data_IF_775266760585
#
_entry.id   IF_775266760585
#
_cell.length_a   1.000
_cell.length_b   1.000
_cell.length_c   1.000
_cell.angle_alpha   90.00
_cell.angle_beta   90.00
_cell.angle_gamma   90.00
#
_symmetry.space_group_name_H-M   'P 1'
#
loop_
_entity.id
_entity.type
_entity.pdbx_description
1 polymer ?
#
# COMPACT_ATOMS: atom_id res chain seq x y z
N UNK A 1 -64.98 26.95 47.71
CA UNK A 1 -64.56 28.24 47.88
C UNK A 1 -63.31 28.38 46.86
N UNK A 2 -63.16 29.64 46.99
CA UNK A 2 -61.90 29.86 45.75
C UNK A 2 -60.43 29.84 46.55
N UNK A 3 -59.94 28.76 45.69
CA UNK A 3 -58.38 28.79 46.48
C UNK A 3 -57.54 30.13 45.93
N UNK A 4 -56.65 30.12 46.82
CA UNK A 4 -56.13 31.79 47.25
C UNK A 4 -54.24 31.16 46.44
N UNK A 5 -53.30 31.63 45.86
CA UNK A 5 -52.37 31.49 45.97
C UNK A 5 -51.61 31.99 47.21
N UNK A 6 -50.60 30.37 47.43
CA UNK A 6 -49.81 30.71 48.88
C UNK A 6 -48.69 31.52 48.80
N UNK A 7 -48.29 32.47 47.42
CA UNK A 7 -47.23 33.28 47.23
C UNK A 7 -47.77 35.05 47.48
N UNK A 8 -48.69 35.44 46.77
CA UNK A 8 -49.55 36.69 46.69
C UNK A 8 -50.81 36.42 46.92
N UNK A 9 -51.61 35.71 48.33
CA UNK A 9 -52.81 35.51 48.62
C UNK A 9 -53.73 35.78 47.50
N UNK A 10 -53.59 36.15 46.42
CA UNK A 10 -54.90 36.02 44.93
C UNK A 10 -55.42 34.91 44.57
N UNK A 11 -56.76 35.58 43.84
CA UNK A 11 -57.35 34.28 43.94
C UNK A 11 -56.97 33.22 42.84
N UNK A 12 -56.76 32.34 42.55
CA UNK A 12 -56.73 30.78 41.09
C UNK A 12 -57.92 30.67 40.47
N UNK A 13 -58.18 31.58 39.43
CA UNK A 13 -58.98 31.33 38.23
C UNK A 13 -58.57 30.46 36.94
N UNK A 14 -59.96 30.20 36.14
CA UNK A 14 -59.23 29.52 35.26
C UNK A 14 -58.19 29.97 33.83
N UNK A 15 -58.39 31.46 34.23
CA UNK A 15 -57.90 32.14 33.40
C UNK A 15 -56.31 32.79 34.08
N UNK A 16 -56.29 32.62 35.39
CA UNK A 16 -54.77 33.11 35.95
C UNK A 16 -54.66 31.87 36.50
N UNK A 17 -53.65 30.48 35.71
CA UNK A 17 -53.83 29.11 36.44
C UNK A 17 -53.01 28.71 37.19
N UNK A 18 -53.10 27.83 38.50
CA UNK A 18 -52.00 27.19 39.51
C UNK A 18 -52.13 26.02 39.33
N UNK A 19 -51.11 25.51 40.05
CA UNK A 19 -50.57 24.13 40.14
C UNK A 19 -50.79 23.96 41.75
N UNK A 20 -51.20 23.20 42.28
CA UNK A 20 -51.42 22.52 43.31
C UNK A 20 -50.01 21.20 43.99
N UNK A 21 -49.32 21.92 45.16
CA UNK A 21 -48.37 21.11 45.77
C UNK A 21 -48.97 19.79 45.72
N UNK A 22 -48.16 18.27 45.54
CA UNK A 22 -48.62 17.60 45.89
C UNK A 22 -48.36 16.85 47.55
N UNK A 23 -47.73 17.79 48.31
CA UNK A 23 -47.20 17.77 50.09
C UNK A 23 -47.86 18.42 50.45
N UNK A 24 -48.46 19.73 50.38
CA UNK A 24 -48.57 20.54 51.19
C UNK A 24 -49.82 20.95 51.23
N UNK A 25 -50.46 20.61 49.71
CA UNK A 25 -51.97 20.83 49.06
C UNK A 25 -52.57 22.19 48.73
N UNK A 26 -51.14 23.28 48.89
CA UNK A 26 -51.36 24.55 49.26
C UNK A 26 -51.27 24.87 47.29
N UNK A 27 -51.99 26.20 46.70
CA UNK A 27 -51.63 26.13 45.77
C UNK A 27 -51.48 27.47 44.99
N UNK A 28 -50.68 27.45 44.01
CA UNK A 28 -50.07 28.52 43.54
C UNK A 28 -49.77 28.86 42.16
N UNK A 29 -49.70 30.23 41.69
CA UNK A 29 -50.09 30.76 39.97
C UNK A 29 -49.28 30.52 39.58
N UNK A 30 -48.85 29.69 38.23
CA UNK A 30 -47.30 29.27 37.80
C UNK A 30 -46.40 30.29 37.77
N UNK A 31 -46.72 31.65 37.45
CA UNK A 31 -46.01 32.91 37.11
C UNK A 31 -45.47 32.96 38.67
N UNK A 32 -45.94 32.93 39.73
CA UNK A 32 -45.42 32.84 41.02
C UNK A 32 -44.29 31.82 41.28
N UNK A 33 -44.44 30.83 40.41
CA UNK A 33 -43.13 29.75 40.80
C UNK A 33 -42.89 29.26 39.53
N UNK A 34 -42.07 30.42 38.80
CA UNK A 34 -41.87 30.51 37.68
C UNK A 34 -41.33 29.42 35.96
N UNK A 35 -43.10 29.27 36.80
CA UNK A 35 -43.23 27.99 35.39
C UNK A 35 -44.30 28.50 34.10
N UNK A 36 -43.58 28.66 33.48
CA UNK A 36 -43.97 28.88 31.78
C UNK A 36 -45.50 28.37 31.26
N UNK A 37 -46.17 29.22 30.40
CA UNK A 37 -47.51 28.37 30.14
C UNK A 37 -47.33 27.04 29.36
N UNK A 38 -46.09 26.80 28.55
CA UNK A 38 -46.03 25.78 27.49
C UNK A 38 -45.24 24.74 28.74
N UNK A 39 -44.78 25.25 30.15
CA UNK A 39 -44.18 24.00 30.97
C UNK A 39 -45.75 23.60 31.69
N UNK A 40 -46.71 24.41 32.00
CA UNK A 40 -47.88 24.24 32.29
C UNK A 40 -48.81 23.21 32.19
N UNK A 41 -48.43 23.44 30.40
CA UNK A 41 -49.70 22.69 29.33
C UNK A 41 -48.77 21.48 29.10
N UNK A 42 -47.29 21.14 28.99
CA UNK A 42 -46.51 19.93 29.45
C UNK A 42 -46.99 19.04 30.68
N UNK A 43 -47.05 19.98 31.79
CA UNK A 43 -47.29 19.28 33.01
C UNK A 43 -48.81 18.81 33.30
N UNK A 44 -49.94 18.93 32.35
CA UNK A 44 -50.80 18.87 32.25
C UNK A 44 -51.16 17.57 31.05
N UNK A 45 -50.35 17.52 30.66
CA UNK A 45 -50.29 16.45 29.67
C UNK A 45 -49.36 15.06 30.33
N UNK A 46 -49.04 15.03 30.93
CA UNK A 46 -48.31 14.01 31.53
C UNK A 46 -49.02 13.36 32.63
N UNK A 47 -49.00 12.05 32.62
CA UNK A 47 -49.91 11.40 33.76
C UNK A 47 -48.73 10.96 34.72
N UNK A 48 -48.93 11.23 35.74
CA UNK A 48 -48.20 10.78 36.99
C UNK A 48 -47.30 11.67 37.24
N UNK A 49 -47.36 12.51 36.85
CA UNK A 49 -45.92 13.61 37.07
C UNK A 49 -46.38 14.48 38.46
N UNK A 50 -45.98 14.70 39.39
CA UNK A 50 -46.60 15.83 40.52
C UNK A 50 -45.56 16.27 41.14
N UNK A 51 -46.09 17.65 41.11
CA UNK A 51 -45.85 19.14 41.67
C UNK A 51 -45.21 19.25 43.06
N UNK A 52 -43.87 19.72 43.99
CA UNK A 52 -44.10 20.26 44.57
C UNK A 52 -43.55 21.54 44.77
N UNK A 53 -43.86 22.45 45.47
CA UNK A 53 -43.65 23.68 46.05
C UNK A 53 -41.73 23.94 46.74
N UNK A 54 -41.39 25.05 46.05
CA UNK A 54 -40.19 25.33 47.03
C UNK A 54 -39.88 25.16 48.23
N UNK A 55 -40.67 25.28 49.05
CA UNK A 55 -41.20 25.22 50.23
C UNK A 55 -40.82 23.33 50.98
N UNK A 56 -42.09 23.03 50.23
CA UNK A 56 -41.62 21.28 50.48
C UNK A 56 -40.63 20.80 49.04
N UNK A 57 -39.93 21.27 48.72
CA UNK A 57 -38.76 21.03 47.92
C UNK A 57 -37.73 21.12 48.67
N UNK A 58 -37.26 21.97 49.37
CA UNK A 58 -36.09 22.41 50.41
C UNK A 58 -36.32 21.45 51.74
N UNK A 59 -37.56 20.99 52.07
CA UNK A 59 -37.95 20.47 53.47
C UNK A 59 -37.75 19.07 53.33
N UNK A 60 -37.43 18.37 51.75
CA UNK A 60 -36.82 17.18 51.33
C UNK A 60 -35.38 16.79 51.16
N UNK A 61 -34.61 18.35 51.00
CA UNK A 61 -33.21 18.36 51.32
C UNK A 61 -32.52 17.81 52.49
N UNK A 62 -33.46 18.53 54.11
CA UNK A 62 -32.49 17.92 55.25
C UNK A 62 -33.23 16.57 55.88
N UNK A 63 -33.92 15.66 55.08
CA UNK A 63 -34.00 14.00 55.63
C UNK A 63 -34.66 13.18 54.41
N UNK A 64 -33.81 12.21 53.77
CA UNK A 64 -34.02 11.44 52.68
C UNK A 64 -33.82 11.80 51.74
N UNK A 65 -32.84 11.54 50.41
CA UNK A 65 -32.85 11.47 49.45
C UNK A 65 -32.62 10.54 48.65
N UNK A 66 -34.00 10.18 48.28
CA UNK A 66 -34.21 9.24 47.69
C UNK A 66 -33.86 9.59 46.16
N UNK A 67 -32.70 8.69 45.65
CA UNK A 67 -32.29 9.57 44.34
C UNK A 67 -33.38 9.17 43.17
N UNK A 68 -33.26 10.11 42.53
CA UNK A 68 -33.90 11.10 41.44
C UNK A 68 -33.89 9.48 40.55
N UNK A 69 -34.60 8.46 39.29
CA UNK A 69 -34.33 8.33 38.28
C UNK A 69 -33.42 8.88 37.10
N UNK A 70 -33.66 10.40 37.38
CA UNK A 70 -33.61 11.41 36.39
C UNK A 70 -32.00 11.42 36.43
N UNK A 71 -31.31 11.57 37.84
CA UNK A 71 -30.09 11.50 38.11
C UNK A 71 -28.90 10.71 37.62
N UNK A 72 -29.69 9.24 37.53
CA UNK A 72 -28.40 8.37 37.03
C UNK A 72 -28.44 8.40 35.32
N UNK A 73 -29.51 8.04 34.70
CA UNK A 73 -29.25 8.28 33.34
C UNK A 73 -29.16 9.33 32.84
N UNK A 74 -28.62 10.63 33.34
CA UNK A 74 -27.98 11.90 32.83
C UNK A 74 -26.50 11.40 32.59
N UNK A 75 -25.71 11.04 33.89
CA UNK A 75 -24.52 10.63 33.98
C UNK A 75 -24.29 9.56 32.26
N UNK A 76 -25.53 8.74 32.67
CA UNK A 76 -24.79 7.48 31.69
C UNK A 76 -25.09 7.32 29.96
N UNK A 77 -25.91 8.53 30.11
CA UNK A 77 -25.86 9.44 28.59
C UNK A 77 -24.86 9.88 27.68
N UNK A 78 -24.08 10.67 28.85
CA UNK A 78 -22.92 11.74 28.92
C UNK A 78 -21.57 10.73 28.65
N UNK A 79 -21.57 9.44 29.85
CA UNK A 79 -20.29 8.27 29.38
C UNK A 79 -20.87 7.86 28.04
N UNK A 80 -21.75 7.50 27.51
CA UNK A 80 -22.09 6.70 26.52
C UNK A 80 -21.62 7.87 25.12
N UNK A 81 -22.39 8.86 25.32
CA UNK A 81 -21.40 10.36 24.17
C UNK A 81 -20.60 10.48 24.04
N UNK A 82 -19.04 10.30 25.38
CA UNK A 82 -18.06 10.45 25.66
C UNK A 82 -17.06 9.07 24.94
N UNK A 83 -17.64 7.91 25.22
CA UNK A 83 -17.41 6.42 24.78
C UNK A 83 -17.90 6.44 23.00
N UNK A 84 -18.65 7.15 22.10
CA UNK A 84 -18.91 7.23 20.82
C UNK A 84 -18.11 7.88 20.80
N UNK A 85 -17.33 9.49 20.95
CA UNK A 85 -16.93 10.39 20.43
C UNK A 85 -15.48 9.70 20.31
N UNK A 86 -14.86 8.98 21.47
CA UNK A 86 -13.52 8.64 21.46
C UNK A 86 -13.69 7.26 20.80
N UNK A 87 -14.58 6.27 20.29
CA UNK A 87 -14.76 5.50 19.49
C UNK A 87 -14.55 6.41 18.00
N UNK A 88 -15.03 7.23 17.63
CA UNK A 88 -15.44 7.87 16.34
C UNK A 88 -13.82 8.84 15.76
N UNK A 89 -13.02 9.23 17.34
CA UNK A 89 -12.08 9.84 16.95
C UNK A 89 -10.74 8.54 16.92
N UNK A 90 -11.12 7.62 17.30
CA UNK A 90 -10.19 6.06 17.02
C UNK A 90 -10.26 5.70 15.30
N UNK A 91 -11.53 5.79 15.11
CA UNK A 91 -11.49 5.21 13.55
C UNK A 91 -11.30 6.50 12.53
N UNK A 92 -11.60 7.90 12.94
CA UNK A 92 -10.79 8.61 11.89
C UNK A 92 -9.24 8.83 11.77
N UNK A 93 -8.53 8.40 12.87
CA UNK A 93 -7.30 8.10 13.56
C UNK A 93 -6.47 6.83 12.34
N UNK A 94 -7.44 5.91 12.46
CA UNK A 94 -7.27 4.68 11.65
C UNK A 94 -7.28 4.97 10.25
N UNK A 95 -8.31 5.37 10.16
CA UNK A 95 -8.72 6.15 8.54
C UNK A 95 -7.99 7.30 8.01
N UNK A 96 -6.84 8.02 8.56
CA UNK A 96 -5.63 8.72 8.43
C UNK A 96 -4.61 7.84 8.28
N UNK A 97 -4.03 6.95 8.92
CA UNK A 97 -3.06 5.86 8.80
C UNK A 97 -3.92 5.08 7.61
N UNK A 98 -4.48 4.41 7.14
CA UNK A 98 -5.30 3.66 6.00
C UNK A 98 -5.16 4.88 4.73
N UNK A 99 -5.43 6.33 5.17
CA UNK A 99 -4.95 6.83 3.66
C UNK A 99 -3.22 7.34 3.67
N UNK A 100 -2.59 6.80 4.40
CA UNK A 100 -0.96 7.35 4.39
C UNK A 100 -0.41 5.87 4.21
N UNK A 101 -1.10 4.73 4.20
CA UNK A 101 -0.80 3.59 3.39
C UNK A 101 -0.95 4.30 2.10
N UNK A 102 0.69 4.34 0.79
CA UNK A 102 0.20 5.01 0.03
C UNK A 102 -0.44 3.91 -1.05
N UNK A 103 -1.99 4.25 -1.17
CA UNK A 103 -2.84 3.56 -2.29
C UNK A 103 -2.34 3.18 -3.58
N UNK A 104 -0.44 3.06 -3.93
CA UNK A 104 -0.22 2.78 -4.67
C UNK A 104 0.88 2.13 -4.98
N UNK A 105 0.82 0.48 -4.18
CA UNK A 105 1.57 -0.60 -4.25
C UNK A 105 0.39 -1.14 -5.17
N UNK A 106 0.90 -1.02 -6.65
CA UNK A 106 -0.02 -1.25 -7.56
C UNK A 106 -0.16 -2.52 -7.54
N UNK A 107 -0.47 -3.91 -6.48
CA UNK A 107 -0.61 -5.07 -6.76
C UNK A 107 -0.63 -5.89 -8.38
N UNK A 108 -0.92 -5.08 -8.90
CA UNK A 108 -1.56 -6.01 -10.14
C UNK A 108 -0.21 -5.62 -10.98
N UNK A 109 0.55 -4.82 -10.97
CA UNK A 109 2.23 -4.49 -11.62
C UNK A 109 2.66 -5.41 -10.94
N UNK A 110 2.82 -5.63 -9.52
CA UNK A 110 3.97 -6.75 -8.56
C UNK A 110 3.70 -8.14 -9.30
N UNK A 111 2.30 -8.45 -9.46
CA UNK A 111 1.53 -9.35 -10.27
C UNK A 111 2.25 -9.98 -11.37
N UNK A 112 1.60 -8.75 -12.40
CA UNK A 112 2.15 -8.59 -13.76
C UNK A 112 3.92 -9.24 -14.09
N UNK A 113 4.51 -7.95 -13.10
CA UNK A 113 5.89 -7.98 -13.19
C UNK A 113 6.69 -9.94 -12.61
N UNK A 114 6.04 -10.40 -11.80
CA UNK A 114 6.38 -11.50 -11.39
C UNK A 114 6.11 -12.81 -12.29
N UNK A 115 5.01 -12.99 -12.86
CA UNK A 115 4.86 -13.68 -14.23
C UNK A 115 5.77 -13.14 -15.12
N UNK A 116 6.00 -12.03 -15.33
CA UNK A 116 6.78 -11.59 -16.77
C UNK A 116 8.04 -12.13 -16.20
N UNK A 117 8.50 -12.35 -14.94
CA UNK A 117 9.93 -13.19 -14.86
C UNK A 117 9.90 -14.31 -14.92
N UNK A 118 8.89 -14.88 -14.46
CA UNK A 118 8.76 -16.24 -14.55
C UNK A 118 8.50 -16.51 -15.95
N UNK A 119 7.91 -15.94 -17.41
CA UNK A 119 8.17 -16.32 -18.53
C UNK A 119 9.58 -16.38 -19.11
N UNK A 120 10.51 -15.58 -18.23
CA UNK A 120 11.74 -14.99 -19.26
C UNK A 120 13.00 -15.75 -17.90
N UNK A 121 12.71 -16.43 -17.45
CA UNK A 121 13.43 -17.18 -16.44
C UNK A 121 14.27 -17.94 -17.50
N UNK A 122 14.20 -18.68 -18.63
CA UNK A 122 14.31 -19.61 -19.26
C UNK A 122 15.16 -18.88 -20.56
N UNK A 123 14.61 -17.93 -20.43
CA UNK A 123 15.98 -16.82 -21.82
C UNK A 123 16.69 -16.41 -21.58
N UNK A 124 17.81 -16.17 -23.13
CA UNK A 124 18.96 -16.07 -23.03
C UNK A 124 19.08 -14.84 -23.83
N UNK A 125 19.95 -13.96 -23.88
CA UNK A 125 19.80 -13.04 -24.79
C UNK A 125 21.27 -12.79 -25.59
N UNK A 126 21.74 -13.15 -26.69
CA UNK A 126 22.97 -13.06 -27.26
C UNK A 126 23.02 -11.40 -28.18
N UNK A 127 24.23 -10.85 -27.93
CA UNK A 127 24.62 -9.60 -28.40
C UNK A 127 25.66 -9.96 -29.52
N UNK A 128 26.18 -9.26 -30.98
CA UNK A 128 26.96 -9.05 -31.14
C UNK A 128 27.09 -10.39 -32.38
N UNK A 129 25.73 -11.09 -32.54
CA UNK A 129 26.23 -12.55 -33.32
C UNK A 129 25.41 -11.23 -34.96
N UNK A 130 26.19 -11.74 -35.84
CA UNK A 130 26.08 -11.42 -37.37
C UNK A 130 25.33 -11.92 -37.84
N UNK A 131 24.39 -10.71 -38.42
CA UNK A 131 23.53 -10.90 -39.39
C UNK A 131 23.23 -12.07 -40.52
N UNK A 132 22.36 -12.75 -40.63
CA UNK A 132 22.34 -13.51 -41.84
C UNK A 132 22.12 -12.65 -43.11
N UNK A 133 22.69 -13.53 -44.24
CA UNK A 133 22.42 -12.88 -45.48
C UNK A 133 21.23 -12.41 -45.90
N UNK A 134 20.67 -11.64 -46.47
CA UNK A 134 19.46 -11.62 -47.01
C UNK A 134 18.81 -12.26 -47.83
N UNK A 135 19.53 -12.73 -48.76
CA UNK A 135 19.41 -13.66 -49.72
C UNK A 135 18.47 -15.33 -49.18
N UNK A 136 19.43 -15.70 -47.79
CA UNK A 136 18.21 -16.94 -47.23
C UNK A 136 16.86 -16.65 -47.17
N UNK A 137 15.97 -17.47 -46.97
CA UNK A 137 14.57 -18.04 -46.53
C UNK A 137 14.74 -17.73 -45.07
N UNK A 138 13.36 -17.39 -44.41
CA UNK A 138 13.18 -17.18 -43.28
C UNK A 138 13.85 -18.46 -42.34
N UNK A 139 13.39 -19.22 -42.69
CA UNK A 139 13.65 -21.19 -41.84
C UNK A 139 15.52 -20.99 -41.82
N UNK A 140 16.02 -20.72 -42.99
CA UNK A 140 17.62 -20.86 -43.42
C UNK A 140 18.34 -19.62 -42.54
N UNK A 141 17.44 -18.92 -41.95
CA UNK A 141 18.08 -17.44 -41.60
C UNK A 141 18.32 -18.39 -39.97
N UNK A 142 16.78 -18.52 -39.68
CA UNK A 142 16.84 -19.24 -38.03
C UNK A 142 17.11 -20.38 -37.94
N UNK A 143 17.71 -21.15 -38.60
CA UNK A 143 18.70 -22.28 -38.44
C UNK A 143 20.41 -21.78 -38.54
N UNK A 144 20.59 -20.94 -39.12
CA UNK A 144 22.34 -20.36 -38.88
C UNK A 144 22.01 -19.94 -37.37
N UNK A 145 21.28 -18.91 -37.02
CA UNK A 145 21.30 -18.27 -35.77
C UNK A 145 21.67 -19.52 -34.78
N UNK A 146 20.38 -20.52 -34.80
CA UNK A 146 20.54 -21.67 -34.29
C UNK A 146 22.13 -22.38 -34.11
N UNK A 147 22.47 -22.82 -35.25
CA UNK A 147 23.39 -23.49 -35.22
C UNK A 147 25.24 -22.32 -34.47
N UNK A 148 25.16 -21.33 -35.11
CA UNK A 148 25.56 -20.05 -34.26
C UNK A 148 25.88 -20.53 -32.73
N UNK A 149 24.34 -19.92 -31.80
CA UNK A 149 24.30 -20.32 -30.89
C UNK A 149 24.79 -21.69 -30.00
N UNK A 150 24.40 -22.71 -30.45
CA UNK A 150 24.68 -24.35 -30.37
C UNK A 150 26.13 -24.03 -30.16
N UNK A 151 26.96 -23.73 -31.40
CA UNK A 151 28.23 -24.02 -31.79
C UNK A 151 29.25 -22.90 -29.79
N UNK A 152 28.44 -21.57 -30.27
CA UNK A 152 28.85 -21.15 -29.10
C UNK A 152 28.74 -21.85 -27.49
N UNK A 153 27.23 -22.10 -27.48
CA UNK A 153 27.20 -22.70 -25.90
C UNK A 153 28.25 -24.05 -25.85
N UNK A 154 28.54 -24.69 -26.74
CA UNK A 154 29.50 -26.13 -27.11
C UNK A 154 30.54 -25.69 -26.29
N UNK A 155 31.14 -24.19 -27.18
CA UNK A 155 32.75 -24.04 -26.86
C UNK A 155 32.72 -23.23 -25.63
N UNK A 156 31.75 -22.31 -24.78
CA UNK A 156 31.95 -21.98 -23.73
C UNK A 156 30.64 -21.64 -22.72
N UNK A 157 29.64 -22.08 -22.78
CA UNK A 157 28.31 -22.71 -22.34
C UNK A 157 28.29 -23.56 -21.63
N UNK A 158 29.46 -24.44 -22.15
CA UNK A 158 28.88 -26.25 -21.99
C UNK A 158 28.67 -26.19 -19.92
N UNK A 159 27.53 -26.98 -19.73
CA UNK A 159 27.44 -27.22 -18.02
C UNK A 159 28.01 -29.12 -18.06
N UNK A 160 28.42 -29.33 -16.86
CA UNK A 160 28.74 -30.52 -17.05
C UNK A 160 27.84 -31.45 -16.74
N UNK A 161 26.43 -31.00 -17.19
CA UNK A 161 24.86 -31.94 -17.65
C UNK A 161 24.66 -32.19 -19.16
N UNK A 162 24.57 -33.55 -19.69
CA UNK A 162 24.55 -33.42 -21.04
C UNK A 162 24.11 -32.99 -22.22
N UNK A 163 22.35 -32.35 -21.50
CA UNK A 163 21.49 -31.84 -22.99
C UNK A 163 20.75 -29.94 -22.50
N UNK A 164 21.93 -29.16 -22.28
CA UNK A 164 21.29 -27.89 -22.36
C UNK A 164 20.31 -27.66 -24.07
N UNK A 165 18.80 -28.34 -24.26
CA UNK A 165 18.61 -28.00 -25.23
C UNK A 165 17.71 -26.43 -25.33
N UNK A 166 18.32 -26.14 -26.76
CA UNK A 166 17.47 -24.58 -27.08
C UNK A 166 15.95 -24.89 -27.82
N UNK A 167 15.34 -24.41 -27.59
CA UNK A 167 13.73 -25.06 -27.63
C UNK A 167 13.15 -24.05 -28.32
N UNK A 168 13.79 -22.13 -28.88
CA UNK A 168 13.09 -21.42 -29.65
C UNK A 168 14.44 -20.18 -29.85
N UNK A 169 14.73 -20.08 -31.13
CA UNK A 169 15.95 -19.30 -31.32
C UNK A 169 15.16 -18.11 -32.14
N UNK A 170 15.33 -16.73 -31.76
CA UNK A 170 14.62 -15.55 -33.04
C UNK A 170 15.29 -14.27 -32.75
N UNK A 171 15.51 -13.22 -33.56
CA UNK A 171 16.15 -12.02 -33.20
C UNK A 171 15.46 -11.39 -33.00
N UNK A 172 15.84 -10.01 -32.21
CA UNK A 172 14.75 -9.35 -31.24
C UNK A 172 14.46 -7.89 -32.39
N UNK A 173 13.35 -7.16 -32.57
CA UNK A 173 13.59 -6.02 -33.20
C UNK A 173 13.00 -5.95 -34.82
N UNK A 174 12.84 -4.98 -35.30
CA UNK A 174 12.81 -4.90 -36.86
C UNK A 174 14.37 -5.06 -37.49
N UNK A 175 13.94 -5.80 -38.83
CA UNK A 175 15.53 -5.17 -39.48
C UNK A 175 16.12 -4.17 -39.89
N UNK A 176 17.18 -3.75 -39.83
CA UNK A 176 17.66 -2.05 -40.60
C UNK A 176 18.82 -2.23 -40.75
N UNK A 177 18.71 -1.87 -41.85
CA UNK A 177 20.64 -1.94 -42.84
C UNK A 177 21.28 -0.93 -42.50
N UNK A 178 20.70 0.08 -41.58
CA UNK A 178 21.54 1.48 -41.38
C UNK A 178 22.01 1.07 -40.27
N UNK A 179 21.60 0.20 -39.45
CA UNK A 179 21.99 0.24 -38.15
C UNK A 179 23.62 -0.60 -37.86
N UNK A 180 24.37 0.16 -37.15
CA UNK A 180 25.09 -0.59 -36.95
C UNK A 180 25.93 -1.11 -36.07
N UNK A 181 24.75 -1.75 -35.36
CA UNK A 181 24.61 -3.51 -34.31
C UNK A 181 23.96 -4.23 -34.81
N UNK A 182 24.84 -5.42 -34.91
CA UNK A 182 23.26 -6.43 -35.34
C UNK A 182 22.20 -6.31 -34.09
N UNK A 183 21.29 -7.13 -34.74
CA UNK A 183 19.79 -7.38 -33.52
C UNK A 183 20.37 -8.76 -32.71
N UNK A 184 19.99 -8.12 -31.39
CA UNK A 184 19.92 -9.30 -30.25
C UNK A 184 19.21 -10.65 -30.74
N UNK A 185 19.65 -11.98 -30.21
CA UNK A 185 19.01 -12.97 -30.61
C UNK A 185 18.12 -13.32 -29.46
N UNK A 186 17.23 -13.72 -29.24
CA UNK A 186 16.48 -14.26 -27.92
C UNK A 186 16.12 -15.76 -28.17
N UNK A 187 16.69 -16.51 -26.75
CA UNK A 187 17.09 -18.09 -26.85
C UNK A 187 15.97 -18.35 -25.68
N UNK A 188 15.53 -19.72 -25.54
CA UNK A 188 15.12 -20.35 -24.75
C UNK A 188 15.34 -21.65 -24.88
N UNK A 189 15.60 -21.73 -23.26
CA UNK A 189 16.26 -22.77 -22.71
C UNK A 189 15.16 -23.80 -22.27
N UNK A 190 15.34 -25.29 -22.50
CA UNK A 190 14.62 -26.21 -21.25
C UNK A 190 14.28 -26.15 -19.88
N UNK A 191 15.34 -26.15 -19.55
CA UNK A 191 15.47 -25.56 -17.74
C UNK A 191 16.05 -24.12 -17.60
N UNK A 192 15.39 -23.42 -16.87
CA UNK A 192 15.64 -21.93 -16.64
C UNK A 192 17.33 -22.18 -15.57
N UNK A 193 17.52 -23.65 -15.03
CA UNK A 193 19.01 -23.33 -14.44
C UNK A 193 20.07 -23.36 -15.18
N UNK A 194 19.42 -24.01 -16.49
CA UNK A 194 20.43 -23.78 -17.61
C UNK A 194 21.39 -22.41 -18.00
N UNK A 195 20.00 -21.30 -17.85
CA UNK A 195 20.59 -20.14 -17.96
C UNK A 195 21.61 -19.77 -16.51
N UNK A 196 21.46 -19.59 -15.40
CA UNK A 196 22.75 -19.07 -14.39
C UNK A 196 23.48 -19.98 -14.66
N UNK A 197 23.45 -21.28 -15.14
CA UNK A 197 24.76 -22.19 -15.21
C UNK A 197 26.04 -21.87 -16.66
N UNK A 198 25.23 -21.43 -17.72
CA UNK A 198 25.65 -20.66 -18.88
C UNK A 198 25.95 -19.20 -18.46
N UNK A 199 25.28 -18.51 -17.80
CA UNK A 199 25.99 -17.07 -17.64
C UNK A 199 27.01 -16.92 -16.73
N UNK A 200 27.35 -17.86 -15.84
CA UNK A 200 28.71 -18.60 -14.83
C UNK A 200 29.76 -18.67 -15.83
N UNK A 201 29.41 -19.66 -16.59
CA UNK A 201 30.23 -20.35 -17.79
C UNK A 201 31.08 -19.34 -18.34
N UNK A 202 29.87 -18.58 -18.96
CA UNK A 202 30.35 -17.21 -20.09
C UNK A 202 31.24 -16.18 -19.51
N UNK A 203 31.10 -16.72 -17.95
CA UNK A 203 31.86 -15.32 -17.20
C UNK A 203 33.04 -15.88 -16.91
N UNK A 204 33.36 -17.22 -16.09
CA UNK A 204 34.36 -17.99 -16.25
C UNK A 204 35.31 -17.43 -17.33
N UNK A 205 35.05 -17.70 -18.83
CA UNK A 205 35.67 -18.23 -20.26
C UNK A 205 35.32 -16.71 -20.72
N UNK A 206 34.99 -15.88 -20.06
CA UNK A 206 35.09 -14.04 -20.53
C UNK A 206 36.31 -13.76 -21.60
N UNK A 207 37.53 -13.97 -21.08
CA UNK A 207 38.81 -13.65 -21.79
C UNK A 207 39.00 -14.51 -23.01
N UNK A 208 38.93 -15.96 -22.80
CA UNK A 208 38.49 -17.03 -24.08
C UNK A 208 37.66 -16.16 -24.92
N UNK A 209 36.16 -15.96 -24.56
CA UNK A 209 35.41 -15.17 -25.67
C UNK A 209 35.99 -14.52 -26.43
N UNK A 210 36.93 -13.26 -25.74
CA UNK A 210 37.11 -12.03 -26.21
C UNK A 210 38.57 -11.94 -26.99
N UNK A 211 39.53 -13.32 -27.05
CA UNK A 211 40.25 -13.74 -27.82
C UNK A 211 40.17 -14.91 -29.11
N UNK A 212 38.26 -15.44 -29.17
CA UNK A 212 38.08 -16.11 -30.07
C UNK A 212 38.28 -15.59 -31.54
N UNK A 213 38.35 -15.45 -32.32
CA UNK A 213 38.10 -14.99 -34.24
C UNK A 213 37.09 -15.14 -34.34
N UNK A 214 35.82 -16.01 -33.51
CA UNK A 214 34.55 -16.27 -34.23
C UNK A 214 33.42 -15.33 -32.95
N UNK A 215 34.07 -15.38 -31.83
CA UNK A 215 33.31 -15.36 -31.26
C UNK A 215 33.11 -13.93 -30.05
N UNK A 216 34.21 -12.84 -30.61
CA UNK A 216 35.12 -12.04 -29.90
C UNK A 216 34.01 -10.95 -29.75
N UNK A 217 33.00 -10.87 -29.95
CA UNK A 217 31.71 -9.55 -29.94
C UNK A 217 30.67 -10.46 -29.71
N UNK A 218 30.52 -11.19 -28.97
CA UNK A 218 29.49 -12.24 -28.08
C UNK A 218 29.52 -11.57 -27.18
N UNK A 219 28.42 -11.08 -26.71
CA UNK A 219 27.55 -10.86 -25.26
C UNK A 219 26.61 -11.74 -25.03
N UNK A 220 26.83 -12.07 -23.54
CA UNK A 220 25.54 -13.24 -23.43
C UNK A 220 25.18 -12.64 -22.15
N UNK A 221 23.41 -12.26 -21.92
CA UNK A 221 22.52 -11.76 -20.46
C UNK A 221 21.36 -12.36 -20.16
N UNK A 222 20.70 -12.15 -19.06
CA UNK A 222 19.62 -12.99 -18.94
C UNK A 222 18.93 -12.12 -19.61
N UNK A 223 17.22 -12.73 -20.07
CA UNK A 223 16.18 -11.83 -20.41
C UNK A 223 15.72 -11.06 -19.60
N UNK A 224 16.09 -9.66 -19.27
CA UNK A 224 15.46 -8.77 -18.10
C UNK A 224 13.96 -8.23 -18.68
N UNK A 225 13.06 -8.19 -17.60
CA UNK A 225 11.84 -7.20 -18.03
C UNK A 225 12.44 -5.98 -17.67
N UNK A 226 11.11 -4.92 -18.48
CA UNK A 226 11.25 -3.57 -18.89
C UNK A 226 11.80 -2.92 -17.80
N UNK A 227 10.69 -3.11 -16.51
CA UNK A 227 11.53 -2.43 -14.57
C UNK A 227 12.69 -3.04 -14.45
N UNK A 228 13.01 -3.96 -14.61
CA UNK A 228 14.49 -4.70 -14.27
C UNK A 228 15.59 -4.17 -15.08
N UNK A 229 15.72 -3.45 -16.45
CA UNK A 229 15.99 -2.48 -17.17
C UNK A 229 16.42 -1.12 -16.78
N UNK A 230 15.15 -0.58 -16.45
CA UNK A 230 14.97 0.42 -16.02
C UNK A 230 15.76 0.69 -14.56
N UNK A 231 15.55 -0.20 -13.75
CA UNK A 231 16.18 -0.06 -12.31
C UNK A 231 17.61 -0.05 -12.65
N UNK A 232 18.37 -0.84 -13.38
CA UNK A 232 19.47 -1.21 -13.51
C UNK A 232 20.47 -0.35 -14.50
N UNK A 233 19.56 0.90 -15.27
CA UNK A 233 19.53 1.72 -16.16
C UNK A 233 19.92 3.31 -15.02
N UNK A 234 19.59 3.31 -13.97
CA UNK A 234 19.53 4.20 -12.90
C UNK A 234 20.43 3.92 -11.99
N UNK A 235 20.67 2.88 -11.60
CA UNK A 235 22.17 2.18 -10.81
C UNK A 235 23.41 2.66 -11.36
N UNK A 236 23.01 2.15 -13.02
CA UNK A 236 24.51 2.79 -13.54
C UNK A 236 24.47 4.16 -13.52
N UNK A 237 23.70 4.79 -13.55
CA UNK A 237 23.83 6.20 -13.97
C UNK A 237 24.43 6.82 -12.22
N UNK A 238 23.53 6.27 -11.42
CA UNK A 238 24.43 6.86 -10.32
C UNK A 238 25.37 6.45 -9.75
N UNK A 239 25.87 5.56 -10.41
CA UNK A 239 27.47 5.51 -10.17
C UNK A 239 28.35 6.32 -10.90
N UNK A 240 27.55 6.38 -11.79
CA UNK A 240 28.97 7.55 -13.04
C UNK A 240 28.44 8.50 -12.29
N UNK A 241 27.26 9.37 -11.53
CA UNK A 241 27.39 10.70 -10.87
C UNK A 241 28.52 10.42 -9.81
N UNK A 242 28.16 9.28 -9.10
CA UNK A 242 29.35 9.53 -7.72
C UNK A 242 30.72 9.42 -8.53
N UNK A 243 30.95 8.57 -9.36
CA UNK A 243 32.24 8.44 -9.72
C UNK A 243 32.42 10.12 -10.70
N UNK A 244 31.86 10.55 -11.02
CA UNK A 244 32.40 12.32 -11.26
C UNK A 244 31.98 13.17 -10.19
N UNK A 245 31.55 12.83 -9.26
CA UNK A 245 31.69 13.62 -7.82
C UNK A 245 33.06 13.23 -6.77
N UNK A 246 33.77 11.98 -7.42
CA UNK A 246 35.38 12.03 -6.60
C UNK A 246 34.95 10.62 -6.41
N UNK A 247 34.01 9.95 -6.01
CA UNK A 247 34.01 8.86 -5.15
C UNK A 247 34.36 7.61 -6.25
N UNK A 248 35.71 7.03 -5.57
CA UNK A 248 36.38 5.81 -5.79
C UNK A 248 36.09 4.76 -5.42
N UNK A 249 36.27 3.33 -6.30
CA UNK A 249 36.50 2.09 -5.70
C UNK A 249 35.36 1.79 -5.09
N UNK A 250 34.23 2.42 -6.33
CA UNK A 250 32.64 1.61 -6.49
C UNK A 250 32.40 0.97 -7.63
N UNK A 251 31.56 -0.10 -7.38
CA UNK A 251 31.25 -1.35 -8.88
C UNK A 251 29.78 -1.33 -7.90
N UNK A 252 29.23 -1.81 -9.45
CA UNK A 252 27.92 -2.35 -8.96
C UNK A 252 27.93 -3.91 -9.03
N UNK A 253 27.42 -4.35 -7.59
CA UNK A 253 27.69 -5.61 -7.63
C UNK A 253 25.64 -6.45 -7.73
N UNK A 254 25.78 -7.78 -7.77
CA UNK A 254 24.36 -8.22 -7.81
C UNK A 254 24.57 -9.12 -6.57
N UNK A 255 23.36 -8.39 -5.11
CA UNK A 255 23.35 -9.01 -4.24
C UNK A 255 22.09 -9.63 -3.96
N UNK A 256 21.85 -11.02 -3.92
CA UNK A 256 20.50 -11.31 -3.87
C UNK A 256 19.76 -11.23 -4.97
N UNK A 257 20.53 -11.46 -6.33
CA UNK A 257 20.05 -10.79 -7.81
C UNK A 257 19.75 -9.19 -8.06
N UNK A 258 19.70 -8.69 -6.51
CA UNK A 258 19.19 -6.82 -6.61
C UNK A 258 20.73 -6.35 -7.44
N UNK A 259 20.72 -5.13 -8.21
CA UNK A 259 22.42 -4.75 -8.41
C UNK A 259 22.02 -3.60 -7.24
N UNK A 260 23.06 -3.44 -6.87
CA UNK A 260 24.04 -2.20 -5.73
C UNK A 260 24.79 -1.98 -6.17
N UNK A 261 25.37 -0.67 -5.82
CA UNK A 261 26.64 -0.04 -6.09
C UNK A 261 27.53 -0.37 -4.41
N UNK A 262 28.37 -0.82 -4.57
CA UNK A 262 28.84 -1.18 -3.60
C UNK A 262 30.43 -0.85 -3.52
N UNK A 263 31.22 0.07 -2.43
CA UNK A 263 32.36 -0.02 -2.32
C UNK A 263 33.50 -0.93 -2.17
N UNK A 264 34.51 -1.15 -2.71
CA UNK A 264 35.64 -2.39 -3.40
C UNK A 264 36.98 -1.87 -1.99
N UNK A 265 36.51 -2.66 -0.58
CA UNK A 265 37.77 -2.50 -0.02
C UNK A 265 38.88 -3.31 -0.87
N UNK A 266 40.18 -2.86 -0.84
CA UNK A 266 41.29 -3.83 -1.37
C UNK A 266 42.30 -4.10 -0.19
N UNK A 267 41.13 -4.78 0.69
CA UNK A 267 41.66 -5.85 1.55
C UNK A 267 41.65 -7.80 0.51
N UNK A 268 42.83 -7.97 0.63
CA UNK A 268 43.12 -9.31 -0.18
C UNK A 268 43.61 -9.54 -1.54
N UNK A 269 44.72 -8.64 -2.02
CA UNK A 269 45.50 -9.37 -2.73
C UNK A 269 46.83 -9.85 -2.12
N UNK A 270 47.07 -10.54 -1.17
CA UNK A 270 48.28 -10.75 -0.70
C UNK A 270 48.26 -12.80 -1.16
#
# INVERSE_FOLDING_TARGET
MPQTCGTCDSFITPTVPGLKCSQCGVCYHIKCVDISKGQYDNFKSITGLEWKCHTCRNLVKSNTASPCKCCEIIPQLKLLIDKLSDSVKTLQEQLLEAKNVPADTNYEEIVQEVADRQIRKSNLIFYGIPEQSSTLPPAGKISKDLDYVKEFLAEFGNTDEPTTTVLKCNRLGKFDPNRSLPRPIRIILDNPDHVLSVLRKVKENRNRIQNSQRFHNVKVSSDKTPKQNAYFRNVKQELQRREAEGESDLQIKFVKGIPRIIKVSNHLKS
#
